data_IF_457988992154
#
_entry.id   IF_457988992154
#
_cell.length_a   1.000
_cell.length_b   1.000
_cell.length_c   1.000
_cell.angle_alpha   90.00
_cell.angle_beta   90.00
_cell.angle_gamma   90.00
#
_symmetry.space_group_name_H-M   'P 1'
#
loop_
_entity.id
_entity.type
_entity.pdbx_description
1 polymer ?
#
# COMPACT_ATOMS: atom_id res chain seq x y z
N UNK A 1 23.47 -12.68 -1.82
CA UNK A 1 22.00 -13.20 -2.43
C UNK A 1 20.72 -12.41 -1.46
N UNK A 2 20.12 -11.87 -2.85
CA UNK A 2 19.42 -11.03 -2.91
C UNK A 2 18.28 -11.99 -3.33
N UNK A 3 17.04 -11.70 -2.22
CA UNK A 3 16.03 -12.50 -2.66
C UNK A 3 14.29 -11.81 -2.03
N UNK A 4 13.17 -11.94 -2.66
CA UNK A 4 12.01 -11.56 -2.06
C UNK A 4 10.78 -12.48 -2.68
N UNK A 5 9.63 -12.46 -2.21
CA UNK A 5 8.21 -12.59 -2.30
C UNK A 5 7.51 -11.55 -2.86
N UNK A 6 7.09 -11.81 -4.32
CA UNK A 6 5.77 -10.85 -4.62
C UNK A 6 4.59 -11.14 -4.53
N UNK A 7 3.59 -10.80 -3.82
CA UNK A 7 2.45 -11.03 -3.21
C UNK A 7 1.87 -9.68 -4.48
N UNK A 8 0.96 -10.09 -5.17
CA UNK A 8 0.41 -9.82 -6.18
C UNK A 8 -1.71 -9.71 -6.14
N UNK A 9 -2.17 -8.31 -5.69
CA UNK A 9 -3.35 -8.07 -5.33
C UNK A 9 -4.15 -7.01 -6.03
N UNK A 10 -4.93 -7.14 -5.56
CA UNK A 10 -6.01 -6.24 -5.80
C UNK A 10 -5.93 -4.76 -4.24
N UNK A 11 -4.93 -3.47 -5.00
CA UNK A 11 -4.87 -2.11 -3.49
C UNK A 11 -6.17 -2.00 -3.17
N UNK A 12 -7.52 -1.71 -3.76
CA UNK A 12 -8.60 -1.47 -3.65
C UNK A 12 -8.94 -2.38 -2.13
N UNK A 13 -8.94 -3.97 -2.54
CA UNK A 13 -9.29 -4.92 -1.19
C UNK A 13 -8.33 -5.04 -0.38
N UNK A 14 -7.41 -4.40 -0.53
CA UNK A 14 -5.78 -4.82 0.55
C UNK A 14 -6.49 -3.42 1.25
N UNK A 15 -7.06 -1.88 1.21
CA UNK A 15 -7.07 -0.81 1.81
C UNK A 15 -8.41 -0.93 2.34
N UNK A 16 -9.29 -2.03 1.92
CA UNK A 16 -10.85 -2.33 2.46
C UNK A 16 -10.27 -3.42 3.63
N UNK A 17 -9.57 -4.33 3.53
CA UNK A 17 -9.16 -5.33 4.37
C UNK A 17 -8.13 -4.57 5.82
N UNK A 18 -7.42 -3.49 5.42
CA UNK A 18 -7.27 -2.54 6.34
C UNK A 18 -8.13 -1.35 7.19
N UNK A 19 -9.15 -1.76 7.11
CA UNK A 19 -10.15 -0.48 7.32
C UNK A 19 -9.85 0.66 7.39
N UNK A 20 -8.94 0.73 5.63
CA UNK A 20 -8.87 2.05 5.20
C UNK A 20 -10.23 2.71 4.42
N UNK A 21 -10.84 3.81 4.24
CA UNK A 21 -11.78 4.28 3.27
C UNK A 21 -10.99 5.51 2.63
N UNK A 22 -11.33 5.14 1.10
CA UNK A 22 -11.14 6.19 0.35
C UNK A 22 -11.21 7.40 0.87
N UNK A 23 -10.22 8.44 1.10
CA UNK A 23 -10.46 9.69 0.93
C UNK A 23 -9.47 10.57 -0.35
N UNK A 24 -8.93 11.28 -0.15
CA UNK A 24 -8.60 12.05 -0.97
C UNK A 24 -7.00 11.93 -1.15
N UNK A 25 -6.64 11.78 -2.77
CA UNK A 25 -5.46 11.12 -3.22
C UNK A 25 -4.14 12.21 -2.96
N UNK A 26 -3.84 11.95 -2.65
CA UNK A 26 -1.75 12.76 -2.68
C UNK A 26 -0.91 11.77 -2.80
N UNK A 27 0.55 12.13 -3.39
CA UNK A 27 1.61 11.80 -3.38
C UNK A 27 2.17 11.93 -2.70
N UNK A 28 3.19 11.01 -1.96
CA UNK A 28 4.39 11.33 -1.12
C UNK A 28 5.32 10.34 -1.66
N UNK A 29 6.56 10.74 -1.27
CA UNK A 29 8.11 10.74 -1.52
C UNK A 29 8.02 8.98 -1.00
N UNK A 30 7.57 9.09 0.25
CA UNK A 30 8.29 8.04 1.17
C UNK A 30 6.68 7.50 2.23
N UNK A 31 6.20 6.38 2.01
CA UNK A 31 5.13 6.01 3.06
C UNK A 31 5.91 6.18 4.63
N UNK A 32 5.06 6.56 5.16
CA UNK A 32 5.54 6.49 6.90
C UNK A 32 4.13 5.80 7.58
N UNK A 33 3.37 5.79 7.17
CA UNK A 33 1.70 4.96 7.85
C UNK A 33 0.66 4.89 7.02
N UNK A 34 -0.39 4.18 7.18
CA UNK A 34 -1.58 3.44 6.65
C UNK A 34 -2.29 4.57 5.83
N UNK A 35 -2.33 5.73 6.32
CA UNK A 35 -2.79 6.79 6.10
C UNK A 35 -1.76 7.35 4.17
N UNK A 36 -0.41 7.53 4.73
CA UNK A 36 0.21 7.43 3.64
C UNK A 36 0.38 6.66 2.11
N UNK A 37 0.08 5.61 2.62
CA UNK A 37 -0.20 4.15 1.92
C UNK A 37 -1.71 4.69 0.96
N UNK A 38 -2.79 4.69 1.34
CA UNK A 38 -4.34 4.87 0.94
C UNK A 38 -4.04 6.46 -0.07
N UNK A 39 -3.52 7.31 0.36
CA UNK A 39 -3.66 8.63 -0.41
C UNK A 39 -2.47 8.19 -1.25
N UNK A 40 -1.23 7.97 -1.33
CA UNK A 40 -0.71 7.82 -2.34
C UNK A 40 -1.21 7.02 -3.79
N UNK A 41 -1.85 5.52 -2.83
CA UNK A 41 -2.04 4.82 -4.04
C UNK A 41 -3.89 5.11 -4.79
N UNK A 42 -4.95 6.06 -4.38
CA UNK A 42 -5.72 6.52 -4.75
C UNK A 42 -5.17 7.66 -5.47
N UNK A 43 -4.12 8.34 -5.30
CA UNK A 43 -3.36 9.63 -6.39
C UNK A 43 -2.91 8.88 -7.81
N UNK A 44 -2.39 8.12 -7.34
CA UNK A 44 -1.48 7.23 -8.64
C UNK A 44 -2.86 6.17 -9.47
N UNK A 45 -3.90 5.49 -8.50
CA UNK A 45 -4.80 4.86 -8.93
C UNK A 45 -5.99 5.77 -9.98
N UNK A 46 -6.46 7.02 -9.46
CA UNK A 46 -7.05 7.82 -10.29
C UNK A 46 -5.97 8.60 -11.53
N UNK A 47 -4.71 8.13 -11.82
CA UNK A 47 -3.88 8.19 -13.09
C UNK A 47 -4.14 7.12 -14.06
N UNK A 48 -4.17 6.11 -13.60
CA UNK A 48 -3.93 4.65 -14.21
C UNK A 48 -2.26 4.81 -14.15
N UNK A 49 -1.67 5.38 -13.54
CA UNK A 49 -0.46 5.31 -13.31
C UNK A 49 0.86 4.11 -12.62
N UNK A 50 1.76 3.81 -13.18
CA UNK A 50 2.48 3.28 -12.47
C UNK A 50 3.00 4.26 -11.11
N UNK A 51 3.52 3.88 -10.15
CA UNK A 51 4.48 4.14 -9.24
C UNK A 51 4.68 3.18 -8.08
N UNK A 52 6.22 3.38 -7.30
CA UNK A 52 6.59 2.35 -6.19
C UNK A 52 7.12 3.41 -5.16
N UNK A 53 7.03 3.05 -3.88
CA UNK A 53 7.48 3.42 -2.89
C UNK A 53 7.98 2.65 -1.84
N UNK A 54 9.04 3.22 -1.24
CA UNK A 54 9.21 2.86 0.06
C UNK A 54 8.61 3.52 1.68
N UNK A 55 8.01 2.58 2.14
CA UNK A 55 7.59 1.84 3.49
C UNK A 55 8.27 2.05 4.62
N UNK A 56 8.34 3.18 5.64
CA UNK A 56 9.71 3.19 6.43
C UNK A 56 9.17 2.72 7.61
N UNK A 57 7.88 2.88 7.69
CA UNK A 57 7.43 2.15 9.35
C UNK A 57 7.55 0.98 8.93
N UNK A 58 8.78 -0.25 9.89
CA UNK A 58 8.73 -1.79 9.53
C UNK A 58 7.07 -2.32 10.80
N UNK A 59 7.01 -1.73 11.21
CA UNK A 59 5.99 -2.74 12.03
C UNK A 59 4.96 -2.53 11.13
N UNK A 60 4.40 -1.37 10.93
CA UNK A 60 3.37 -1.54 10.36
C UNK A 60 3.66 -2.52 8.80
N UNK A 61 4.23 -1.75 8.39
CA UNK A 61 4.86 -2.61 7.22
C UNK A 61 4.67 -4.12 7.09
N UNK A 62 5.02 -4.65 8.44
CA UNK A 62 5.03 -6.09 8.62
C UNK A 62 3.51 -6.87 8.45
N UNK A 63 2.79 -5.57 9.38
CA UNK A 63 1.04 -5.89 9.60
C UNK A 63 1.09 -5.82 8.01
N UNK A 64 0.44 -5.04 7.19
CA UNK A 64 0.53 -4.68 5.69
C UNK A 64 0.86 -5.75 5.20
N UNK A 65 2.14 -6.36 5.27
CA UNK A 65 2.42 -7.48 4.45
C UNK A 65 1.92 -9.02 4.40
N UNK A 66 1.81 -9.49 6.24
CA UNK A 66 1.15 -10.21 6.14
C UNK A 66 -0.59 -10.04 5.75
N UNK A 67 -1.16 -9.41 6.35
CA UNK A 67 -2.51 -9.23 6.30
C UNK A 67 -2.83 -9.53 4.48
N UNK A 68 -1.72 -8.81 3.67
CA UNK A 68 -1.65 -8.73 2.05
C UNK A 68 -1.10 -10.58 1.41
N UNK A 69 -0.57 -10.66 2.54
CA UNK A 69 -0.55 -12.45 1.94
C UNK A 69 -1.48 -13.80 2.80
N UNK A 70 -2.40 -13.05 3.79
CA UNK A 70 -3.41 -13.93 3.75
C UNK A 70 -4.64 -13.66 2.98
N UNK A 71 -4.79 -12.85 1.68
CA UNK A 71 -5.89 -11.70 1.17
C UNK A 71 -5.83 -13.00 0.23
N UNK A 72 -7.62 -13.85 -0.41
CA UNK A 72 -7.19 -14.45 -0.87
C UNK A 72 -6.97 -13.64 -2.79
#
# INVERSE_FOLDING_TARGET
VNACVDVVLSGVKLLQALGLNPGNGKDHSILHSRTDLEEAFVHFMGKGAAAERFFSDKEAFQDIAQMASELP
#
